data_IF_560039191830
#
_entry.id   IF_560039191830
#
_cell.length_a   1.000
_cell.length_b   1.000
_cell.length_c   1.000
_cell.angle_alpha   90.00
_cell.angle_beta   90.00
_cell.angle_gamma   90.00
#
_symmetry.space_group_name_H-M   'P 1'
#
loop_
_entity.id
_entity.type
_entity.pdbx_description
1 polymer ?
#
# COMPACT_ATOMS: atom_id res chain seq x y z
N UNK A 1 17.88 25.69 -2.10
CA UNK A 1 17.84 26.97 -2.53
C UNK A 1 19.42 26.81 -2.80
N UNK A 2 19.63 27.58 -4.38
CA UNK A 2 20.46 27.90 -4.45
C UNK A 2 21.01 29.42 -4.56
N UNK A 3 22.77 29.76 -4.01
CA UNK A 3 22.43 31.55 -3.92
C UNK A 3 23.76 31.25 -4.57
N UNK A 4 24.06 32.79 -5.67
CA UNK A 4 24.98 33.17 -6.33
C UNK A 4 25.75 34.32 -5.58
N UNK A 5 27.17 33.96 -5.24
CA UNK A 5 27.89 34.94 -4.21
C UNK A 5 28.93 35.50 -4.76
N UNK A 6 29.24 36.90 -4.61
CA UNK A 6 30.14 37.74 -5.32
C UNK A 6 31.72 37.26 -4.82
N UNK A 7 32.27 37.48 -5.83
CA UNK A 7 34.14 37.43 -5.46
C UNK A 7 34.52 37.55 -4.18
N UNK A 8 33.71 38.17 -3.30
CA UNK A 8 33.95 38.06 -1.28
C UNK A 8 33.46 37.13 -1.16
N UNK A 9 32.97 35.73 -1.89
CA UNK A 9 32.20 34.99 -1.17
C UNK A 9 30.82 34.77 0.06
N UNK A 10 30.49 36.14 0.02
CA UNK A 10 30.08 36.41 1.10
C UNK A 10 28.64 37.86 0.66
N UNK A 11 29.02 38.21 -0.18
CA UNK A 11 27.50 38.95 -0.49
C UNK A 11 27.00 38.44 -1.87
N UNK A 12 25.88 38.38 -1.80
CA UNK A 12 24.56 37.67 -2.06
C UNK A 12 24.24 38.45 -3.56
N UNK A 13 24.16 37.63 -4.87
CA UNK A 13 24.05 38.64 -5.91
C UNK A 13 22.41 37.95 -6.66
N UNK A 14 22.27 36.81 -6.25
CA UNK A 14 20.73 36.21 -6.57
C UNK A 14 20.60 35.01 -6.05
N UNK A 15 19.41 34.46 -6.16
CA UNK A 15 18.87 33.19 -5.52
C UNK A 15 18.10 32.36 -6.58
N UNK A 16 18.29 31.01 -6.26
CA UNK A 16 17.45 30.25 -7.55
C UNK A 16 16.38 29.23 -6.50
N UNK A 17 14.85 29.44 -6.72
CA UNK A 17 14.35 28.33 -5.77
C UNK A 17 14.45 27.14 -6.73
N UNK A 18 14.36 26.36 -6.55
CA UNK A 18 14.17 24.84 -7.15
C UNK A 18 13.01 23.88 -6.24
N UNK A 19 12.15 23.13 -7.18
CA UNK A 19 11.69 22.34 -6.17
C UNK A 19 12.07 21.24 -7.20
N UNK A 20 12.15 19.80 -6.64
CA UNK A 20 12.18 18.19 -6.90
C UNK A 20 11.23 17.43 -6.89
N UNK A 21 10.74 16.74 -7.63
CA UNK A 21 9.49 15.54 -7.17
C UNK A 21 10.25 14.59 -7.93
N UNK A 22 10.38 13.35 -6.94
CA UNK A 22 10.67 12.01 -7.47
C UNK A 22 8.96 11.35 -7.88
N UNK A 23 8.91 10.75 -8.51
CA UNK A 23 7.68 9.48 -8.79
C UNK A 23 7.90 8.10 -9.04
N UNK A 24 7.89 7.16 -8.24
CA UNK A 24 8.28 5.61 -8.43
C UNK A 24 6.60 4.95 -8.58
N UNK A 25 7.04 4.27 -10.35
CA UNK A 25 5.89 3.31 -10.29
C UNK A 25 6.52 2.26 -10.31
N UNK A 26 6.40 1.56 -9.01
CA UNK A 26 6.45 -0.09 -8.78
C UNK A 26 5.40 -1.10 -9.40
N UNK A 27 5.86 -2.17 -9.27
CA UNK A 27 5.08 -3.26 -9.90
C UNK A 27 5.33 -4.72 -9.68
N UNK A 28 4.54 -5.04 -9.15
CA UNK A 28 4.37 -6.46 -8.12
C UNK A 28 4.87 -7.58 -8.61
N UNK A 29 4.73 -7.30 -9.94
CA UNK A 29 5.62 -8.62 -10.61
C UNK A 29 6.86 -8.75 -11.73
N UNK A 30 7.58 -7.13 -11.33
CA UNK A 30 9.15 -6.89 -11.92
C UNK A 30 10.12 -6.32 -10.65
N UNK A 31 11.33 -6.90 -10.43
CA UNK A 31 12.00 -6.10 -9.77
C UNK A 31 13.02 -4.76 -10.39
N UNK A 32 12.22 -4.66 -11.54
CA UNK A 32 12.78 -2.63 -12.19
C UNK A 32 11.50 -2.03 -12.27
N UNK A 33 12.35 -0.42 -11.59
CA UNK A 33 11.03 0.37 -11.94
C UNK A 33 11.33 1.65 -12.12
N UNK A 34 10.84 2.25 -12.69
CA UNK A 34 11.16 3.80 -13.10
C UNK A 34 10.44 4.76 -12.52
N UNK A 35 11.32 5.65 -11.54
CA UNK A 35 11.11 6.58 -11.48
C UNK A 35 11.03 8.08 -12.26
N UNK A 36 9.83 8.58 -12.20
CA UNK A 36 9.86 9.83 -12.69
C UNK A 36 10.42 11.11 -12.25
N UNK A 37 11.27 11.89 -12.74
CA UNK A 37 12.15 13.23 -12.10
C UNK A 37 11.82 14.98 -12.71
N UNK A 38 11.01 15.17 -11.90
CA UNK A 38 10.51 17.01 -12.46
C UNK A 38 11.33 17.71 -11.57
N UNK A 39 12.15 18.47 -12.04
CA UNK A 39 13.26 19.56 -11.83
C UNK A 39 12.62 20.91 -12.36
N UNK A 40 12.10 21.94 -11.38
CA UNK A 40 11.31 23.01 -11.57
C UNK A 40 12.18 24.06 -11.07
N UNK A 41 12.35 25.12 -11.73
CA UNK A 41 12.54 26.45 -11.31
C UNK A 41 11.78 27.50 -10.76
N UNK A 42 11.36 27.14 -9.06
CA UNK A 42 9.75 28.13 -8.89
C UNK A 42 9.95 29.80 -8.75
N UNK A 43 11.74 29.96 -8.69
CA UNK A 43 12.12 31.61 -8.32
C UNK A 43 13.40 31.93 -8.65
N UNK A 44 13.71 32.66 -9.47
CA UNK A 44 14.68 33.70 -9.57
C UNK A 44 14.86 35.06 -9.36
N UNK A 45 16.20 35.23 -8.34
CA UNK A 45 16.53 36.49 -7.76
C UNK A 45 17.74 37.41 -8.08
N UNK A 46 18.30 38.68 -8.47
CA UNK A 46 19.15 39.41 -8.63
C UNK A 46 19.64 38.73 -10.17
N UNK A 47 21.16 38.50 -9.98
CA UNK A 47 21.73 37.68 -10.76
C UNK A 47 21.45 36.56 -11.45
N UNK A 48 21.06 35.64 -10.76
CA UNK A 48 20.72 34.40 -11.18
C UNK A 48 19.16 34.48 -12.08
N UNK A 49 19.31 34.32 -13.53
CA UNK A 49 18.64 34.28 -14.37
C UNK A 49 17.91 33.27 -14.98
N UNK A 50 18.96 32.10 -14.69
CA UNK A 50 18.56 30.77 -15.32
C UNK A 50 19.93 29.52 -14.54
N UNK A 51 19.61 28.78 -14.35
CA UNK A 51 20.31 27.67 -13.93
C UNK A 51 20.30 26.39 -14.84
N UNK A 52 21.51 25.95 -14.41
CA UNK A 52 21.85 24.53 -15.10
C UNK A 52 22.11 23.59 -14.00
N UNK A 53 21.16 21.94 -14.59
CA UNK A 53 21.26 21.45 -13.58
C UNK A 53 21.62 19.66 -14.34
N UNK A 54 22.71 19.49 -13.40
CA UNK A 54 22.96 17.44 -13.59
C UNK A 54 22.21 17.05 -12.32
N UNK A 55 21.66 15.91 -12.98
CA UNK A 55 21.12 14.82 -11.77
C UNK A 55 21.77 13.34 -12.44
N UNK A 56 21.59 12.64 -11.39
CA UNK A 56 21.96 11.68 -11.15
C UNK A 56 21.69 10.66 -10.08
N UNK A 57 20.61 9.44 -10.01
CA UNK A 57 20.01 8.91 -8.83
C UNK A 57 21.08 7.44 -8.86
N UNK A 58 21.10 7.04 -7.69
CA UNK A 58 21.99 5.90 -7.26
C UNK A 58 20.89 4.63 -6.03
N UNK A 59 21.62 3.65 -6.15
CA UNK A 59 20.83 2.69 -4.96
C UNK A 59 22.39 1.86 -4.72
N UNK A 60 22.02 1.16 -3.74
CA UNK A 60 23.24 0.13 -3.04
C UNK A 60 22.82 -1.44 -2.67
N UNK A 61 23.24 -2.35 -2.29
CA UNK A 61 23.52 -3.51 -1.94
C UNK A 61 22.81 -4.13 -3.19
N UNK A 62 21.63 -5.09 -3.02
CA UNK A 62 21.11 -5.93 -4.60
C UNK A 62 20.21 -4.96 -5.76
N UNK A 63 20.94 -3.55 -5.65
CA UNK A 63 20.14 -2.65 -6.25
C UNK A 63 21.44 -2.03 -7.54
N UNK A 64 20.78 -1.91 -8.55
CA UNK A 64 21.52 -1.42 -9.52
C UNK A 64 20.86 -0.30 -10.17
N UNK A 65 21.24 0.72 -11.02
CA UNK A 65 21.04 1.99 -12.26
C UNK A 65 20.93 0.90 -13.51
N UNK A 66 19.67 0.83 -13.88
CA UNK A 66 19.77 0.68 -15.52
C UNK A 66 19.76 2.08 -16.03
N UNK A 67 19.67 2.94 -15.63
CA UNK A 67 19.09 4.06 -16.06
C UNK A 67 19.56 5.40 -14.92
N UNK A 68 20.68 5.40 -14.60
CA UNK A 68 20.80 6.85 -13.66
C UNK A 68 20.52 7.79 -13.76
N UNK A 69 20.76 8.83 -14.83
CA UNK A 69 20.06 9.89 -15.39
C UNK A 69 19.26 10.23 -16.04
N UNK A 70 18.47 11.12 -15.59
CA UNK A 70 16.88 11.28 -16.11
C UNK A 70 16.90 12.05 -17.76
N UNK A 71 18.55 12.31 -18.10
CA UNK A 71 18.54 13.08 -19.60
C UNK A 71 19.58 13.11 -19.45
N UNK A 72 20.56 13.18 -20.72
CA UNK A 72 22.41 13.29 -21.19
C UNK A 72 22.55 14.63 -20.74
N UNK A 73 23.62 14.46 -19.95
CA UNK A 73 24.26 15.35 -19.53
C UNK A 73 23.49 16.58 -18.89
N UNK A 74 23.33 17.82 -18.76
CA UNK A 74 23.17 18.45 -18.19
C UNK A 74 21.70 19.22 -18.29
N UNK A 75 20.61 19.86 -17.72
CA UNK A 75 19.69 20.60 -18.83
C UNK A 75 19.57 22.54 -18.18
N UNK A 76 19.14 23.12 -18.70
CA UNK A 76 18.83 24.56 -18.56
C UNK A 76 17.15 24.58 -18.23
N UNK A 77 17.10 25.38 -16.88
CA UNK A 77 16.53 26.25 -16.67
C UNK A 77 16.33 27.32 -16.60
N UNK A 78 16.00 27.63 -17.82
CA UNK A 78 15.85 29.43 -18.19
C UNK A 78 15.26 30.28 -17.81
N UNK A 79 14.22 30.10 -17.07
CA UNK A 79 13.17 31.17 -16.56
C UNK A 79 13.15 30.23 -15.34
N UNK A 80 11.97 31.37 -14.44
CA UNK A 80 10.87 30.74 -13.56
C UNK A 80 9.59 30.26 -14.44
N UNK A 81 9.40 29.10 -13.78
CA UNK A 81 8.19 27.94 -14.04
C UNK A 81 9.40 27.15 -15.40
N UNK A 82 10.67 27.25 -15.76
CA UNK A 82 11.12 26.31 -16.33
C UNK A 82 11.15 25.08 -16.18
N UNK A 83 10.75 23.90 -16.29
CA UNK A 83 10.85 22.06 -15.81
C UNK A 83 11.71 21.31 -16.61
N UNK A 84 12.32 20.64 -16.54
CA UNK A 84 12.97 19.34 -16.80
C UNK A 84 12.62 18.37 -16.10
N UNK A 85 12.38 17.38 -17.07
CA UNK A 85 11.53 15.79 -16.97
C UNK A 85 12.23 14.84 -17.36
N UNK A 86 12.18 13.70 -16.81
CA UNK A 86 12.92 12.48 -17.50
C UNK A 86 12.75 11.34 -16.25
N UNK A 87 12.85 10.15 -16.87
CA UNK A 87 12.95 9.21 -15.98
C UNK A 87 14.46 8.47 -15.37
N UNK A 88 14.93 8.20 -14.55
CA UNK A 88 15.60 7.29 -14.08
C UNK A 88 15.10 5.58 -13.48
N UNK A 89 16.00 4.47 -13.87
CA UNK A 89 15.41 3.38 -13.93
C UNK A 89 16.20 2.96 -12.78
N UNK A 90 15.80 1.98 -12.05
CA UNK A 90 16.25 0.76 -10.71
C UNK A 90 16.31 -0.52 -11.06
N UNK A 91 17.33 -1.47 -10.81
CA UNK A 91 16.86 -2.81 -10.61
C UNK A 91 17.30 -3.30 -9.51
N UNK A 92 16.44 -4.40 -9.00
CA UNK A 92 17.12 -5.29 -7.94
C UNK A 92 17.30 -6.60 -8.69
N UNK A 93 18.33 -6.84 -8.14
CA UNK A 93 18.67 -8.41 -8.47
C UNK A 93 18.49 -9.47 -7.72
N UNK A 94 17.15 -9.38 -6.33
CA UNK A 94 16.79 -10.19 -5.77
C UNK A 94 16.25 -11.64 -6.31
N UNK A 95 17.00 -12.65 -6.10
CA UNK A 95 16.05 -14.10 -6.42
C UNK A 95 15.45 -14.78 -5.49
N UNK A 96 15.42 -14.42 -4.07
CA UNK A 96 14.99 -15.24 -2.82
C UNK A 96 15.07 -14.04 -1.49
N UNK A 97 14.16 -14.18 -1.19
CA UNK A 97 13.87 -13.51 0.16
C UNK A 97 13.76 -12.30 0.20
N UNK A 98 13.80 -10.86 0.42
CA UNK A 98 13.30 -9.77 0.31
C UNK A 98 14.70 -8.78 1.17
N UNK A 99 14.61 -7.82 0.41
CA UNK A 99 15.36 -6.54 0.38
C UNK A 99 14.91 -5.02 0.54
N UNK A 100 15.53 -3.99 1.41
CA UNK A 100 15.07 -3.02 1.39
C UNK A 100 16.15 -1.67 0.83
N UNK A 101 15.34 -1.08 0.16
CA UNK A 101 15.78 -0.43 -0.98
C UNK A 101 15.74 1.12 -0.57
N UNK A 102 16.39 2.03 -0.11
CA UNK A 102 16.03 3.46 -0.55
C UNK A 102 17.31 4.15 -1.88
N UNK A 103 16.31 4.73 -2.38
CA UNK A 103 17.00 5.47 -3.68
C UNK A 103 18.02 6.49 -3.13
N UNK A 104 18.78 6.93 -3.85
CA UNK A 104 19.62 8.04 -3.20
C UNK A 104 19.51 9.01 -4.86
N UNK A 105 19.97 10.52 -4.30
CA UNK A 105 19.93 11.45 -5.64
C UNK A 105 20.84 12.19 -5.54
N UNK A 106 21.37 12.84 -6.34
CA UNK A 106 22.44 13.80 -6.39
C UNK A 106 22.01 14.86 -7.39
N UNK A 107 22.21 16.04 -7.15
CA UNK A 107 22.30 17.12 -8.19
C UNK A 107 22.76 17.93 -8.03
N UNK A 108 23.59 18.69 -9.15
CA UNK A 108 24.04 19.87 -9.16
C UNK A 108 24.06 21.01 -10.15
N UNK A 109 23.89 21.75 -9.29
CA UNK A 109 23.52 23.55 -9.80
C UNK A 109 24.44 24.73 -10.07
N UNK A 110 24.37 25.07 -11.00
CA UNK A 110 25.70 26.46 -11.61
C UNK A 110 24.52 27.40 -12.30
N UNK A 111 24.62 28.44 -12.11
CA UNK A 111 24.43 29.76 -12.67
C UNK A 111 25.39 29.87 -13.91
N UNK A 112 23.97 30.00 -14.79
CA UNK A 112 24.97 30.19 -16.46
C UNK A 112 25.23 31.69 -16.81
N UNK A 113 26.95 31.25 -17.10
CA UNK A 113 27.80 31.96 -17.41
C UNK A 113 28.64 33.07 -16.13
N UNK A 114 28.16 32.75 -14.88
CA UNK A 114 28.96 33.02 -14.18
C UNK A 114 29.25 32.03 -12.59
N UNK A 115 28.91 31.27 -13.50
CA UNK A 115 30.27 29.87 -12.39
C UNK A 115 30.39 28.64 -12.98
N UNK A 116 31.23 27.49 -12.34
CA UNK A 116 31.79 26.66 -12.64
C UNK A 116 30.63 25.52 -12.22
N UNK A 117 30.71 24.56 -13.10
CA UNK A 117 29.77 23.44 -12.95
C UNK A 117 29.93 22.59 -11.36
N UNK A 118 29.04 22.42 -10.67
CA UNK A 118 28.98 21.43 -9.40
C UNK A 118 29.57 22.90 -7.97
N UNK A 119 29.14 24.25 -8.06
CA UNK A 119 29.60 25.12 -7.35
C UNK A 119 28.53 24.47 -5.85
N UNK A 120 27.55 24.31 -6.11
CA UNK A 120 26.25 23.85 -5.58
C UNK A 120 25.60 22.25 -5.48
N UNK A 121 26.24 21.56 -4.83
CA UNK A 121 25.31 20.29 -4.79
C UNK A 121 24.63 20.02 -3.41
N UNK A 122 23.49 19.02 -4.02
CA UNK A 122 22.79 18.71 -3.20
C UNK A 122 22.23 17.12 -3.32
N UNK A 123 22.60 16.81 -2.31
CA UNK A 123 22.05 14.96 -2.24
C UNK A 123 21.20 14.65 -0.86
N UNK A 124 20.41 13.55 -0.98
CA UNK A 124 19.22 12.88 -0.57
C UNK A 124 18.98 11.84 -0.35
N UNK A 125 18.51 11.12 0.47
CA UNK A 125 18.12 9.79 0.38
C UNK A 125 16.38 9.63 0.26
N UNK A 126 15.84 8.64 -0.78
CA UNK A 126 14.28 8.57 -0.47
C UNK A 126 14.20 7.85 1.24
N UNK A 127 13.07 8.57 1.61
CA UNK A 127 12.51 8.45 2.94
C UNK A 127 11.29 7.23 2.32
N UNK A 128 10.58 6.94 1.17
CA UNK A 128 10.60 5.96 0.96
C UNK A 128 11.18 4.64 0.75
N UNK A 129 10.81 3.58 1.34
CA UNK A 129 11.40 2.69 0.80
C UNK A 129 10.65 1.24 -0.15
N UNK A 130 11.34 1.10 -1.15
CA UNK A 130 11.08 -0.32 -1.55
C UNK A 130 11.52 -1.10 -1.56
N UNK A 131 10.54 -2.11 -1.05
CA UNK A 131 10.87 -3.45 -0.66
C UNK A 131 10.80 -4.14 -2.12
N UNK A 132 11.93 -5.06 -2.70
CA UNK A 132 11.58 -6.06 -3.44
C UNK A 132 12.01 -7.30 -2.94
N UNK A 133 10.74 -7.92 -3.35
CA UNK A 133 11.09 -9.94 -2.50
C UNK A 133 10.82 -10.73 -4.06
N UNK A 134 11.29 -11.86 -3.37
CA UNK A 134 10.46 -13.04 -4.35
C UNK A 134 10.12 -14.07 -3.22
N UNK A 135 9.27 -13.64 -2.39
CA UNK A 135 8.72 -14.71 -1.33
C UNK A 135 7.44 -14.91 -1.92
N UNK A 136 6.81 -14.31 -3.12
CA UNK A 136 6.07 -14.86 -3.87
C UNK A 136 6.04 -15.67 -5.22
N UNK A 137 4.98 -16.14 -6.19
CA UNK A 137 5.38 -17.06 -7.17
C UNK A 137 5.96 -16.26 -8.28
N UNK A 138 5.97 -14.87 -7.94
CA UNK A 138 6.94 -13.85 -8.84
C UNK A 138 7.49 -12.96 -8.38
N UNK A 139 9.18 -12.80 -8.08
CA UNK A 139 9.76 -11.43 -7.96
C UNK A 139 9.06 -9.95 -8.23
N UNK A 140 9.11 -9.04 -7.02
CA UNK A 140 8.71 -7.72 -8.09
C UNK A 140 8.55 -6.62 -6.69
N UNK A 141 8.51 -5.45 -6.52
CA UNK A 141 8.79 -4.81 -5.69
C UNK A 141 7.74 -3.85 -5.15
N UNK A 142 7.36 -3.27 -4.21
CA UNK A 142 6.45 -2.34 -3.54
C UNK A 142 6.69 -1.29 -3.01
N UNK A 143 6.03 -0.68 -2.20
CA UNK A 143 6.59 0.56 -0.95
C UNK A 143 5.98 -0.04 0.34
N UNK A 144 6.03 -0.34 1.03
CA UNK A 144 5.62 -1.02 2.31
C UNK A 144 5.26 -0.37 3.11
N UNK A 145 5.15 0.97 3.06
CA UNK A 145 4.72 2.08 4.04
C UNK A 145 3.23 2.34 3.49
N UNK A 146 3.06 2.16 1.93
CA UNK A 146 1.20 2.37 1.59
C UNK A 146 0.75 0.65 2.02
N UNK A 147 -0.16 0.95 3.09
CA UNK A 147 -1.00 0.12 3.69
C UNK A 147 -1.50 -0.38 2.48
N UNK A 148 -1.85 -1.78 2.65
CA UNK A 148 -2.78 -1.94 0.80
C UNK A 148 -4.27 -2.30 1.86
N UNK A 149 -5.26 -1.62 0.57
CA UNK A 149 -6.77 -1.69 0.53
C UNK A 149 -7.23 -2.50 0.13
N UNK A 150 -8.33 -3.79 0.83
CA UNK A 150 -8.65 -4.76 0.45
C UNK A 150 -10.14 -3.99 0.22
N UNK A 151 -10.62 -3.33 -0.79
CA UNK A 151 -11.64 -3.26 -1.24
C UNK A 151 -12.72 -3.66 -2.03
N UNK A 152 -13.75 -4.05 -0.67
CA UNK A 152 -15.05 -4.53 -1.13
C UNK A 152 -16.49 -3.80 -1.13
N UNK A 153 -16.77 -3.45 -2.17
CA UNK A 153 -17.93 -2.88 -2.63
C UNK A 153 -19.07 -3.71 -1.84
N UNK A 154 -20.42 -3.05 -1.46
CA UNK A 154 -21.15 -3.75 -1.10
C UNK A 154 -22.13 -4.71 -2.47
N UNK A 155 -22.37 -3.37 -3.33
CA UNK A 155 -22.86 -3.79 -4.94
C UNK A 155 -21.95 -4.93 -5.35
N UNK A 156 -20.96 -5.38 -5.15
CA UNK A 156 -20.54 -6.54 -5.91
C UNK A 156 -20.02 -7.78 -4.40
N UNK A 157 -20.14 -7.66 -3.47
CA UNK A 157 -19.74 -8.48 -2.00
C UNK A 157 -20.76 -8.47 -1.17
N UNK A 158 -22.43 -8.27 -1.51
CA UNK A 158 -22.94 -8.07 -0.92
C UNK A 158 -22.80 -8.61 0.56
N UNK A 159 -23.50 -9.46 1.26
CA UNK A 159 -23.58 -9.97 2.54
C UNK A 159 -22.07 -9.80 3.12
N UNK A 160 -21.16 -10.63 2.14
CA UNK A 160 -20.02 -10.51 2.45
C UNK A 160 -19.46 -9.60 3.44
N UNK A 161 -19.68 -8.69 2.25
CA UNK A 161 -19.07 -7.28 2.62
C UNK A 161 -19.38 -6.31 3.96
N UNK A 162 -21.01 -6.69 3.90
CA UNK A 162 -21.73 -6.13 5.20
C UNK A 162 -21.22 -6.80 6.69
N UNK A 163 -21.14 -8.24 6.11
CA UNK A 163 -20.58 -8.80 7.49
C UNK A 163 -19.18 -8.30 8.12
N UNK A 164 -18.18 -7.57 6.90
CA UNK A 164 -17.10 -7.07 7.57
C UNK A 164 -17.33 -5.54 8.01
N UNK A 165 -18.36 -5.11 7.35
CA UNK A 165 -18.64 -3.85 7.58
C UNK A 165 -19.00 -3.80 9.42
N UNK A 166 -19.92 -4.67 9.68
CA UNK A 166 -20.28 -4.87 10.65
C UNK A 166 -19.48 -5.11 11.53
N UNK A 167 -18.63 -5.52 11.49
CA UNK A 167 -17.49 -6.00 12.55
C UNK A 167 -16.73 -4.85 12.57
N UNK A 168 -16.23 -3.99 11.70
CA UNK A 168 -15.79 -2.54 11.73
C UNK A 168 -16.18 -1.98 12.07
N UNK A 169 -17.67 -1.52 12.16
CA UNK A 169 -18.50 -0.57 13.28
C UNK A 169 -19.73 -0.82 14.20
N UNK A 170 -19.00 -2.61 14.72
CA UNK A 170 -20.16 -2.29 15.78
C UNK A 170 -19.50 -3.03 16.96
N UNK A 171 -18.40 -3.82 16.47
CA UNK A 171 -17.07 -4.45 17.72
C UNK A 171 -16.11 -3.95 18.10
N UNK A 172 -15.31 -4.28 19.42
CA UNK A 172 -15.37 -3.24 19.19
C UNK A 172 -13.51 -2.93 19.43
N UNK A 173 -13.21 -4.07 18.33
CA UNK A 173 -11.72 -4.25 18.20
C UNK A 173 -11.60 -3.21 16.65
N UNK A 174 -13.06 -2.83 15.98
CA UNK A 174 -13.00 -2.42 14.62
C UNK A 174 -12.04 -2.87 14.12
N UNK A 175 -11.14 -3.97 13.50
CA UNK A 175 -10.32 -4.82 12.80
C UNK A 175 -10.67 -4.40 11.47
N UNK A 176 -9.61 -3.84 10.45
CA UNK A 176 -9.94 -3.80 9.07
C UNK A 176 -9.59 -2.65 8.79
N UNK A 177 -9.71 -1.49 9.87
CA UNK A 177 -10.44 0.02 9.72
C UNK A 177 -8.46 0.37 9.86
N UNK A 178 -8.12 1.90 9.38
CA UNK A 178 -6.68 2.63 9.39
C UNK A 178 -6.29 2.64 10.79
N UNK A 179 -7.11 2.61 11.77
CA UNK A 179 -6.82 2.80 13.39
C UNK A 179 -6.20 1.47 13.80
N UNK A 180 -7.03 0.15 13.17
CA UNK A 180 -6.69 -1.48 13.35
C UNK A 180 -6.65 -1.82 12.04
N UNK A 181 -5.83 -1.71 11.55
CA UNK A 181 -5.20 -3.10 10.62
C UNK A 181 -5.54 -4.61 11.11
N UNK A 182 -5.62 -4.85 9.63
CA UNK A 182 -5.56 -6.72 9.90
C UNK A 182 -3.92 -6.68 9.35
N UNK A 183 -3.53 -7.89 10.37
CA UNK A 183 -2.34 -8.30 9.79
C UNK A 183 -2.49 -9.96 9.39
N UNK A 184 -1.49 -9.62 8.15
CA UNK A 184 -2.01 -11.10 7.60
C UNK A 184 -0.54 -12.00 8.01
N UNK A 185 -0.88 -13.55 7.88
CA UNK A 185 -0.16 -14.43 8.55
C UNK A 185 -0.09 -15.35 7.18
N UNK A 186 0.95 -16.22 7.45
CA UNK A 186 1.68 -17.15 6.29
C UNK A 186 1.84 -18.29 6.69
N UNK A 187 0.58 -18.61 6.78
CA UNK A 187 0.15 -19.87 7.00
C UNK A 187 0.00 -21.19 5.64
N UNK A 188 0.14 -22.73 6.17
CA UNK A 188 -0.49 -23.56 5.23
C UNK A 188 -1.58 -23.76 5.13
N UNK A 189 -2.53 -23.73 3.90
CA UNK A 189 -3.56 -24.21 3.86
C UNK A 189 -3.98 -25.00 4.85
N UNK A 190 -3.60 -26.27 5.13
CA UNK A 190 -3.87 -26.79 6.43
C UNK A 190 -4.58 -26.13 7.79
N UNK A 191 -3.25 -25.25 8.28
CA UNK A 191 -3.86 -24.24 9.21
C UNK A 191 -4.83 -23.08 9.16
N UNK A 192 -4.89 -23.18 7.91
CA UNK A 192 -5.85 -21.57 7.76
C UNK A 192 -7.11 -22.82 7.89
N UNK A 193 -7.49 -24.11 7.46
CA UNK A 193 -8.58 -24.49 7.49
C UNK A 193 -9.13 -24.87 8.90
N UNK A 194 -8.32 -25.45 9.72
CA UNK A 194 -8.47 -25.33 11.26
C UNK A 194 -8.45 -24.35 12.10
N UNK A 195 -7.92 -22.86 11.27
CA UNK A 195 -8.67 -21.17 11.96
C UNK A 195 -10.49 -21.36 11.32
N UNK A 196 -10.37 -21.67 9.83
CA UNK A 196 -11.80 -21.62 9.57
C UNK A 196 -13.07 -22.38 10.34
N UNK A 197 -11.90 -23.61 10.59
CA UNK A 197 -13.30 -24.42 11.23
C UNK A 197 -13.79 -24.16 13.05
N UNK A 198 -12.37 -23.71 13.72
CA UNK A 198 -12.62 -22.92 14.76
C UNK A 198 -14.02 -22.38 15.00
N UNK A 199 -13.99 -20.99 14.02
CA UNK A 199 -15.17 -20.13 13.86
C UNK A 199 -16.18 -20.62 12.47
N UNK A 200 -16.43 -21.60 12.01
CA UNK A 200 -17.40 -21.83 10.72
C UNK A 200 -17.46 -23.19 10.57
N UNK A 201 -17.10 -23.96 11.57
CA UNK A 201 -17.01 -26.03 11.43
C UNK A 201 -18.20 -25.97 11.79
N UNK A 202 -18.22 -27.37 11.25
CA UNK A 202 -19.83 -28.45 11.58
C UNK A 202 -19.43 -29.44 12.79
N UNK A 203 -18.29 -29.48 13.44
CA UNK A 203 -18.01 -30.27 14.33
C UNK A 203 -17.40 -30.07 15.79
N UNK A 204 -17.92 -28.78 16.27
CA UNK A 204 -17.60 -28.15 17.33
C UNK A 204 -18.77 -27.99 18.44
N UNK A 205 -18.60 -27.86 19.25
CA UNK A 205 -19.97 -27.32 20.24
C UNK A 205 -20.97 -25.66 20.03
N UNK A 206 -20.49 -25.50 18.91
CA UNK A 206 -21.24 -23.95 18.30
C UNK A 206 -20.83 -24.17 17.06
N UNK A 207 -21.80 -25.61 16.58
CA UNK A 207 -21.48 -25.66 14.75
C UNK A 207 -22.14 -24.83 14.17
N UNK A 208 -21.86 -24.38 13.01
CA UNK A 208 -22.41 -23.33 12.12
C UNK A 208 -23.58 -24.34 11.30
N UNK A 209 -24.84 -23.63 10.76
CA UNK A 209 -26.26 -24.56 10.70
C UNK A 209 -26.51 -23.51 9.90
N UNK A 210 -26.57 -24.10 8.31
CA UNK A 210 -26.77 -23.48 7.46
C UNK A 210 -28.52 -23.31 7.74
N UNK A 211 -28.83 -21.96 7.15
CA UNK A 211 -30.19 -21.45 7.33
C UNK A 211 -31.01 -21.19 5.83
N UNK A 212 -32.09 -21.60 5.56
CA UNK A 212 -32.82 -21.79 4.31
C UNK A 212 -33.07 -20.49 3.37
N UNK A 213 -33.20 -19.64 4.14
CA UNK A 213 -33.43 -18.15 3.37
C UNK A 213 -32.07 -17.37 3.04
N UNK A 214 -30.63 -17.91 3.07
CA UNK A 214 -29.88 -17.71 2.66
C UNK A 214 -29.42 -18.87 1.48
N UNK A 215 -29.42 -18.17 0.10
CA UNK A 215 -29.06 -19.10 -1.07
C UNK A 215 -27.82 -19.68 -0.91
N UNK A 216 -27.28 -20.88 -0.93
CA UNK A 216 -26.11 -21.98 -0.76
C UNK A 216 -25.50 -21.06 0.70
N UNK A 217 -25.92 -21.06 1.69
CA UNK A 217 -25.75 -20.87 2.95
C UNK A 217 -24.08 -21.25 3.21
N UNK A 218 -23.67 -20.35 3.43
CA UNK A 218 -21.96 -20.22 3.73
C UNK A 218 -21.76 -19.55 5.24
N UNK A 219 -20.88 -19.80 5.70
CA UNK A 219 -20.13 -19.22 6.92
C UNK A 219 -18.86 -18.26 6.36
N UNK A 220 -18.59 -17.33 6.71
CA UNK A 220 -17.90 -15.99 6.28
C UNK A 220 -17.23 -15.61 7.41
N UNK A 221 -16.28 -15.67 7.71
CA UNK A 221 -15.98 -15.50 9.21
C UNK A 221 -14.95 -13.55 9.07
N UNK A 222 -15.14 -13.02 10.38
CA UNK A 222 -13.81 -12.00 10.54
C UNK A 222 -13.72 -11.74 11.67
N UNK A 223 -12.48 -11.59 11.70
CA UNK A 223 -11.44 -11.34 11.12
C UNK A 223 -11.06 -12.44 10.62
N UNK A 224 -10.05 -12.63 9.09
CA UNK A 224 -10.15 -13.41 8.47
C UNK A 224 -9.06 -14.65 9.14
N UNK A 225 -9.61 -15.96 8.64
CA UNK A 225 -8.93 -16.98 8.75
C UNK A 225 -7.12 -16.53 8.72
N UNK A 226 -7.03 -16.09 7.58
CA UNK A 226 -5.80 -16.07 6.81
C UNK A 226 -5.09 -14.27 7.55
N UNK A 227 -5.23 -13.89 8.47
CA UNK A 227 -5.24 -12.57 9.91
C UNK A 227 -4.80 -12.92 10.73
N UNK A 228 -3.64 -12.68 11.68
CA UNK A 228 -3.45 -12.56 12.93
C UNK A 228 -4.35 -12.91 14.15
N UNK A 229 -5.16 -11.75 13.45
CA UNK A 229 -6.68 -11.15 14.41
C UNK A 229 -7.83 -12.70 14.32
N UNK A 230 -7.80 -13.58 13.53
CA UNK A 230 -8.81 -14.36 13.09
C UNK A 230 -8.45 -15.82 13.56
N UNK A 231 -9.80 -16.39 13.44
CA UNK A 231 -9.51 -17.81 13.58
C UNK A 231 -9.96 -18.24 14.88
N UNK A 232 -11.23 -17.53 15.73
CA UNK A 232 -11.60 -17.38 16.89
C UNK A 232 -12.53 -18.60 16.95
N UNK A 233 -12.77 -19.32 18.05
CA UNK A 233 -13.82 -20.07 18.70
C UNK A 233 -15.35 -19.39 18.27
N UNK A 234 -16.04 -20.58 17.40
CA UNK A 234 -17.60 -19.81 17.44
C UNK A 234 -18.60 -19.30 18.36
N UNK A 235 -18.21 -19.92 19.45
CA UNK A 235 -18.92 -19.41 20.63
C UNK A 235 -18.38 -18.10 21.29
N UNK A 236 -17.46 -17.63 20.82
CA UNK A 236 -16.84 -16.02 20.97
C UNK A 236 -17.61 -15.06 19.81
N UNK A 237 -17.70 -15.37 18.59
CA UNK A 237 -18.25 -14.55 17.33
C UNK A 237 -19.70 -14.21 17.77
N UNK A 238 -20.16 -13.08 17.18
CA UNK A 238 -21.36 -12.49 16.57
C UNK A 238 -21.89 -13.29 15.46
N UNK A 239 -22.77 -13.83 15.82
CA UNK A 239 -23.11 -14.64 14.82
C UNK A 239 -24.42 -13.70 13.84
N UNK A 240 -24.65 -13.44 12.40
CA UNK A 240 -25.44 -12.50 12.15
C UNK A 240 -26.07 -13.10 10.57
N UNK A 241 -27.12 -12.55 10.35
CA UNK A 241 -27.53 -13.04 9.03
C UNK A 241 -27.98 -11.00 7.94
N UNK A 242 -26.67 -10.94 7.36
CA UNK A 242 -27.40 -9.64 7.00
C UNK A 242 -28.33 -10.29 5.41
N UNK A 243 -29.48 -9.46 5.21
CA UNK A 243 -30.34 -9.03 4.65
C UNK A 243 -30.34 -8.07 3.85
N UNK A 244 -30.17 -7.72 2.60
CA UNK A 244 -31.14 -6.39 1.69
C UNK A 244 -32.72 -6.43 1.53
N UNK A 245 -32.92 -5.33 2.14
CA UNK A 245 -34.51 -5.17 2.46
C UNK A 245 -34.91 -3.48 2.08
N UNK A 246 -36.00 -3.58 1.19
CA UNK A 246 -36.49 -2.07 0.63
C UNK A 246 -34.69 -0.99 0.08
N UNK A 247 -33.99 -1.97 -0.38
CA UNK A 247 -32.65 -1.21 -0.63
C UNK A 247 -31.62 -0.86 0.54
N UNK A 248 -32.17 -1.33 1.49
CA UNK A 248 -31.51 -0.92 2.98
C UNK A 248 -30.64 -2.44 3.57
N UNK A 249 -29.67 -2.60 3.85
CA UNK A 249 -28.82 -3.87 4.79
C UNK A 249 -29.34 -3.48 6.15
N UNK A 250 -30.17 -4.43 6.53
CA UNK A 250 -30.63 -5.04 7.85
C UNK A 250 -30.01 -6.21 7.98
N UNK A 251 -28.84 -6.54 9.70
CA UNK A 251 -28.57 -7.12 10.20
C UNK A 251 -29.02 -7.93 11.28
N UNK A 252 -29.37 -9.53 10.77
CA UNK A 252 -30.56 -10.15 12.23
C UNK A 252 -29.38 -11.03 12.72
N UNK A 253 -29.79 -11.32 13.97
CA UNK A 253 -29.06 -12.24 15.06
C UNK A 253 -29.10 -13.52 14.18
N UNK A 254 -28.23 -14.20 14.25
CA UNK A 254 -28.62 -15.53 13.45
C UNK A 254 -29.12 -16.49 14.68
N UNK A 255 -28.64 -16.39 15.72
CA UNK A 255 -29.11 -17.73 16.82
C UNK A 255 -29.63 -16.80 18.18
N UNK A 256 -31.28 -17.26 18.26
CA UNK A 256 -31.51 -15.90 19.55
C UNK A 256 -31.59 -16.30 20.50
N UNK A 257 -30.74 -18.08 20.67
CA UNK A 257 -30.31 -18.19 22.32
C UNK A 257 -29.14 -17.91 22.72
N UNK A 258 -28.26 -17.15 21.38
CA UNK A 258 -26.82 -16.94 21.34
C UNK A 258 -27.04 -15.20 20.73
N UNK A 259 -27.66 -14.63 21.33
CA UNK A 259 -27.83 -13.09 20.97
C UNK A 259 -26.67 -11.74 21.01
N UNK A 260 -25.87 -11.43 19.88
CA UNK A 260 -25.15 -10.65 19.65
C UNK A 260 -25.46 -9.32 20.91
N UNK A 261 -23.78 -9.55 21.38
CA UNK A 261 -23.57 -8.12 22.53
C UNK A 261 -22.86 -7.58 22.26
N UNK A 262 -22.03 -7.21 21.19
CA UNK A 262 -21.35 -6.35 20.64
C UNK A 262 -20.34 -6.26 21.44
N UNK A 263 -19.50 -6.91 21.89
CA UNK A 263 -18.82 -7.05 22.64
C UNK A 263 -17.51 -8.46 22.23
N UNK A 264 -18.29 -9.19 21.14
CA UNK A 264 -17.33 -10.55 20.55
C UNK A 264 -16.13 -9.96 19.51
N UNK A 265 -14.95 -10.73 19.62
CA UNK A 265 -13.88 -10.29 18.99
C UNK A 265 -13.84 -10.71 17.79
N UNK A 266 -15.13 -11.30 17.37
CA UNK A 266 -15.28 -12.01 16.13
C UNK A 266 -16.75 -11.70 15.15
N UNK A 267 -16.82 -12.15 14.02
CA UNK A 267 -17.84 -11.80 13.51
C UNK A 267 -18.05 -13.46 12.69
N UNK A 268 -19.35 -14.22 12.30
CA UNK A 268 -19.35 -15.23 11.51
C UNK A 268 -20.45 -14.85 10.49
N UNK A 269 -20.71 -14.22 9.54
CA UNK A 269 -22.12 -14.31 8.96
C UNK A 269 -23.00 -15.49 8.28
N UNK A 270 -23.87 -15.52 8.03
CA UNK A 270 -24.58 -16.59 6.96
C UNK A 270 -24.55 -15.83 5.44
N UNK A 271 -23.18 -15.98 4.73
CA UNK A 271 -23.57 -15.52 3.40
C UNK A 271 -23.66 -16.96 2.20
N UNK A 272 -24.88 -16.09 0.98
CA UNK A 272 -23.97 -16.64 -0.18
C UNK A 272 -23.13 -16.95 -0.54
N UNK A 273 -22.83 -18.37 -0.89
CA UNK A 273 -21.41 -19.13 -1.11
C UNK A 273 -20.43 -18.50 -2.50
N UNK A 274 -21.03 -17.85 -3.26
CA UNK A 274 -20.72 -17.21 -4.49
C UNK A 274 -20.35 -15.68 -3.93
N UNK A 275 -20.73 -15.15 -3.06
CA UNK A 275 -20.39 -13.77 -2.38
C UNK A 275 -19.26 -14.14 -1.31
N UNK A 276 -19.01 -15.32 -0.79
CA UNK A 276 -18.13 -15.31 0.34
C UNK A 276 -16.89 -15.97 -0.44
N UNK A 277 -17.15 -16.51 -1.71
CA UNK A 277 -15.92 -17.12 -2.49
C UNK A 277 -15.22 -15.66 -3.13
N UNK A 278 -16.30 -15.32 -3.72
CA UNK A 278 -15.56 -13.82 -4.38
C UNK A 278 -14.75 -12.79 -3.48
N UNK A 279 -15.46 -12.72 -2.35
CA UNK A 279 -14.70 -12.12 -1.09
C UNK A 279 -13.24 -12.67 -0.98
N UNK A 280 -13.25 -13.66 -0.43
CA UNK A 280 -11.93 -14.38 -0.82
C UNK A 280 -11.21 -14.66 -1.70
N UNK A 281 -11.18 -14.70 -2.68
CA UNK A 281 -10.52 -14.46 -4.33
C UNK A 281 -10.09 -12.89 -4.07
N UNK A 282 -10.72 -11.98 -4.12
CA UNK A 282 -10.04 -10.91 -3.94
C UNK A 282 -9.45 -10.34 -2.10
N UNK A 283 -9.22 -11.35 -1.85
CA UNK A 283 -8.49 -11.17 -0.53
C UNK A 283 -7.16 -11.82 -0.90
N UNK A 284 -7.69 -13.09 -1.82
CA UNK A 284 -6.15 -13.69 -2.22
C UNK A 284 -5.59 -13.07 -3.54
N UNK A 285 -6.00 -12.28 -4.41
CA UNK A 285 -5.72 -11.14 -5.37
C UNK A 285 -4.61 -9.97 -4.72
N UNK A 286 -5.26 -9.49 -3.86
CA UNK A 286 -4.90 -8.34 -3.08
C UNK A 286 -3.15 -8.57 -2.40
N UNK A 287 -3.11 -9.63 -1.64
CA UNK A 287 -2.12 -10.05 -1.32
C UNK A 287 -1.05 -10.07 -2.04
N UNK A 288 -1.21 -10.45 -3.69
CA UNK A 288 -0.61 -10.78 -4.75
C UNK A 288 -0.17 -9.18 -5.54
N UNK A 289 -1.41 -8.75 -5.47
CA UNK A 289 -1.23 -7.51 -6.29
C UNK A 289 -0.55 -6.33 -5.49
N UNK A 290 -0.81 -6.63 -4.10
CA UNK A 290 0.36 -5.99 -3.23
C UNK A 290 1.48 -6.51 -2.24
N UNK A 291 1.68 -7.80 -3.20
CA UNK A 291 2.74 -8.37 -2.09
C UNK A 291 2.83 -8.14 -1.06
N UNK A 292 1.46 -8.32 -0.26
CA UNK A 292 1.36 -8.65 1.07
C UNK A 292 1.66 -9.60 1.65
N UNK A 293 3.03 -9.30 2.74
CA UNK A 293 4.22 -10.70 3.32
C UNK A 293 3.77 -10.83 4.55
N UNK A 294 3.76 -11.87 5.29
CA UNK A 294 3.55 -12.47 6.56
C UNK A 294 4.01 -11.24 7.37
N UNK A 295 2.94 -10.67 8.04
CA UNK A 295 3.24 -9.75 9.16
C UNK A 295 2.54 -8.43 8.82
N UNK A 296 2.74 -8.25 7.43
CA UNK A 296 2.49 -7.18 6.71
C UNK A 296 1.01 -6.44 6.83
N UNK A 297 0.65 -5.42 7.35
CA UNK A 297 -0.60 -4.66 7.67
C UNK A 297 -1.60 -4.20 6.84
N UNK A 298 -2.78 -5.02 6.73
CA UNK A 298 -3.69 -4.19 5.88
C UNK A 298 -4.90 -3.89 6.09
N UNK A 299 -5.92 -2.95 5.04
CA UNK A 299 -7.37 -2.49 5.99
C UNK A 299 -7.96 -3.28 4.93
N UNK A 300 -8.97 -2.87 5.32
CA UNK A 300 -10.40 -3.34 4.51
C UNK A 300 -11.40 -2.17 4.11
N UNK A 301 -11.58 -1.64 2.79
CA UNK A 301 -12.70 -0.94 2.46
C UNK A 301 -14.25 -1.20 2.21
N UNK A 302 -15.39 -0.86 2.95
CA UNK A 302 -16.38 -1.21 2.10
C UNK A 302 -17.14 -0.22 1.75
N UNK A 303 -16.96 0.72 0.74
CA UNK A 303 -18.11 1.33 -0.13
C UNK A 303 -19.43 0.80 0.12
N UNK A 304 -20.26 1.75 -0.44
CA UNK A 304 -21.44 1.43 -0.40
C UNK A 304 -21.97 0.95 -1.78
#
# INVERSE_FOLDING_TARGET
MYTLYGQDATTVRGTGEISISTNATLNATNTSWDEHIVVEATRFTGWVRGLVVAFDASCSGNCTMNKAKPWDGHALLGREGAKKEGDVTFHSGVTQGRTSIYPSYHADFYAVEEDAPGDHTVRWTSQVEVRCDAELSTAGCVAPQKKPDLVLPMSVYGTAAVTYLFAETKLPDAWGTPRNPLWRIDISDKEREERYRRTCGRTGTTPFVPIPVVPDDSCDEYPFARSFQGGKYAAQCAEIIPTLENNQWVVYDADPRRPVTYREPCVRGHVPLKQNEAAGGAYGSLVKTDRILDMDPFIVSIPA
#
